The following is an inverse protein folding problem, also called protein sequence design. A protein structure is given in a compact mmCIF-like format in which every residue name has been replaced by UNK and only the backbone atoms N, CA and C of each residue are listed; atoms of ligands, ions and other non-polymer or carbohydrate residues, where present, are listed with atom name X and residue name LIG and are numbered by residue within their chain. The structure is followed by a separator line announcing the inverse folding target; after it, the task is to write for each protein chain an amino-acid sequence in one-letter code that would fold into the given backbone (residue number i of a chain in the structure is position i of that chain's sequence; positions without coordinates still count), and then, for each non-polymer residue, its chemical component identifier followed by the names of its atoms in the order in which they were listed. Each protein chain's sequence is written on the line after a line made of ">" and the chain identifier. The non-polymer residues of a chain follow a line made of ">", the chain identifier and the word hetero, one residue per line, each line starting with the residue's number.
data_IF_700740465771
#
_entry.id   IF_700740465771
#
_cell.length_a   1.000
_cell.length_b   1.000
_cell.length_c   1.000
_cell.angle_alpha   90.00
_cell.angle_beta   90.00
_cell.angle_gamma   90.00
#
_symmetry.space_group_name_H-M   'P 1'
#
loop_
_entity.id
_entity.type
_entity.pdbx_description
1 polymer ?
#
# COMPACT_ATOMS: atom_id res chain seq x y z
N UNK A 1 -10.14 16.37 14.21
CA UNK A 1 -10.58 16.34 12.34
C UNK A 1 -10.68 15.27 11.72
N UNK A 2 -11.93 15.01 10.70
CA UNK A 2 -12.18 14.29 10.35
C UNK A 2 -11.03 14.08 8.90
N UNK A 3 -10.37 13.27 8.54
CA UNK A 3 -9.07 12.72 7.96
C UNK A 3 -9.68 12.43 6.05
N UNK A 4 -9.62 13.00 5.53
CA UNK A 4 -10.21 13.15 4.02
C UNK A 4 -9.31 11.99 3.34
N UNK A 5 -9.83 10.82 2.85
CA UNK A 5 -9.68 9.65 2.41
C UNK A 5 -9.88 9.50 0.74
N UNK A 6 -10.48 10.47 0.93
CA UNK A 6 -11.24 10.44 -0.98
C UNK A 6 -10.35 10.35 -1.95
N UNK A 7 -8.48 10.53 -1.63
CA UNK A 7 -7.67 10.21 -2.25
C UNK A 7 -6.49 9.64 -1.43
N UNK A 8 -5.36 9.09 -1.93
CA UNK A 8 -4.18 8.41 -1.45
C UNK A 8 -3.13 10.00 -1.37
N UNK A 9 -2.98 10.21 0.44
CA UNK A 9 -2.05 11.03 0.11
C UNK A 9 -0.98 10.69 1.46
N UNK A 10 0.27 11.27 0.81
CA UNK A 10 1.34 10.94 2.09
C UNK A 10 1.04 11.37 3.60
N UNK A 11 0.43 12.49 4.27
CA UNK A 11 -0.04 12.49 5.10
C UNK A 11 -0.90 11.10 5.95
N UNK A 12 -1.65 10.73 5.21
CA UNK A 12 -1.91 9.16 5.52
C UNK A 12 -1.24 7.94 6.11
N UNK A 13 0.32 8.25 5.95
CA UNK A 13 1.08 7.24 6.43
C UNK A 13 2.11 7.48 7.46
N UNK A 14 2.07 8.87 8.22
CA UNK A 14 2.55 9.48 9.39
C UNK A 14 1.83 9.96 10.13
N UNK A 15 1.51 10.12 11.65
CA UNK A 15 0.76 10.48 12.79
C UNK A 15 2.06 11.40 13.18
N UNK A 16 3.47 11.67 12.93
CA UNK A 16 4.32 12.42 13.97
C UNK A 16 5.70 12.36 12.95
N UNK A 17 6.87 13.39 12.78
CA UNK A 17 8.04 13.96 12.48
C UNK A 17 8.33 12.62 12.50
N UNK A 18 8.66 11.63 13.28
CA UNK A 18 9.36 10.32 13.47
C UNK A 18 8.93 9.29 12.63
N UNK A 19 7.62 9.57 12.12
CA UNK A 19 7.03 8.06 11.69
C UNK A 19 7.68 8.87 9.37
N UNK A 20 7.68 10.01 9.42
CA UNK A 20 8.62 10.46 7.85
C UNK A 20 9.31 9.61 7.48
N UNK A 21 9.39 8.19 7.44
CA UNK A 21 10.60 7.36 7.00
C UNK A 21 10.49 6.97 5.37
N UNK A 22 11.56 5.73 5.33
CA UNK A 22 11.66 5.75 3.67
C UNK A 22 10.21 4.93 3.71
N UNK A 23 10.84 3.87 4.70
CA UNK A 23 9.85 2.73 5.05
C UNK A 23 8.20 3.38 4.62
N UNK A 24 7.67 4.30 5.47
CA UNK A 24 6.18 4.70 5.19
C UNK A 24 6.19 5.79 3.70
N UNK A 25 6.57 6.01 3.41
CA UNK A 25 7.05 6.48 1.86
C UNK A 25 6.89 5.53 1.06
N UNK A 26 7.95 4.41 0.91
CA UNK A 26 7.17 3.32 -0.16
C UNK A 26 6.08 2.73 0.24
N UNK A 27 5.17 2.81 1.50
CA UNK A 27 4.17 1.76 1.83
C UNK A 27 2.78 3.00 1.18
N UNK A 28 3.16 4.67 1.18
CA UNK A 28 2.33 5.48 0.59
C UNK A 28 2.27 4.66 -1.07
N UNK A 29 3.93 4.82 -1.77
CA UNK A 29 4.02 4.48 -2.79
C UNK A 29 2.95 3.39 -3.80
N UNK A 30 3.46 2.31 -2.56
CA UNK A 30 2.67 0.99 -2.29
C UNK A 30 0.89 0.89 -2.52
N UNK A 31 0.07 1.39 -1.73
CA UNK A 31 -0.87 1.94 -1.84
C UNK A 31 -1.19 2.82 -3.04
N UNK A 32 -0.74 3.47 -3.33
CA UNK A 32 -0.93 4.03 -4.84
C UNK A 32 -1.06 3.11 -6.18
N UNK A 33 0.34 2.74 -6.34
CA UNK A 33 0.56 1.61 -6.99
C UNK A 33 -0.72 0.32 -7.46
N UNK A 34 -1.59 0.27 -5.78
CA UNK A 34 -2.80 -0.63 -5.56
C UNK A 34 -4.08 -0.10 -6.05
N UNK A 35 -4.18 1.21 -5.72
CA UNK A 35 -4.91 1.71 -6.14
C UNK A 35 -5.11 1.82 -7.70
N UNK A 36 -3.86 2.20 -8.46
CA UNK A 36 -3.85 2.20 -10.12
C UNK A 36 -4.10 0.53 -10.23
N UNK A 37 -3.70 -0.55 -9.41
CA UNK A 37 -3.68 -2.49 -10.41
C UNK A 37 -5.03 -2.52 -9.97
N UNK A 38 -5.85 -2.07 -9.10
CA UNK A 38 -7.18 -2.44 -9.22
C UNK A 38 -7.78 -1.55 -10.43
N UNK A 39 -8.73 -2.54 -11.24
CA UNK A 39 -8.94 -2.12 -12.48
C UNK A 39 -10.65 -1.38 -11.68
N UNK A 40 -11.33 -0.51 -12.89
CA UNK A 40 -12.54 0.04 -12.60
C UNK A 40 -13.42 -0.88 -12.34
N UNK A 41 -13.22 -1.70 -13.11
CA UNK A 41 -14.65 -2.94 -13.42
C UNK A 41 -14.71 -3.56 -11.60
N UNK A 42 -13.31 -3.84 -11.40
CA UNK A 42 -13.18 -4.68 -9.77
C UNK A 42 -13.50 -3.28 -8.96
N UNK A 43 -13.41 -1.84 -8.79
CA UNK A 43 -13.76 -0.76 -8.26
C UNK A 43 -15.52 -0.27 -7.90
N UNK A 44 -15.84 -0.92 -9.20
CA UNK A 44 -17.61 -1.10 -9.17
C UNK A 44 -18.13 -1.99 -8.65
N UNK A 45 -17.43 -3.54 -8.48
CA UNK A 45 -17.97 -4.81 -8.09
C UNK A 45 -17.84 -4.19 -6.27
N UNK A 46 -16.57 -3.80 -6.08
CA UNK A 46 -16.62 -3.30 -4.86
C UNK A 46 -18.10 -2.24 -4.18
N UNK A 47 -18.19 -1.23 -4.53
CA UNK A 47 -18.66 -0.38 -5.01
C UNK A 47 -20.42 -1.09 -4.10
N UNK A 48 -20.77 -1.89 -5.12
CA UNK A 48 -21.77 -3.19 -4.76
C UNK A 48 -22.15 -3.22 -3.89
N UNK A 49 -20.62 -3.60 -2.69
CA UNK A 49 -20.53 -4.53 -2.02
C UNK A 49 -20.87 -3.46 -0.86
N UNK A 50 -20.72 -2.09 -0.68
CA UNK A 50 -20.68 -0.96 0.02
C UNK A 50 -19.26 -0.22 0.34
N UNK A 51 -18.52 -0.95 -0.63
CA UNK A 51 -16.95 0.29 -0.55
C UNK A 51 -17.79 1.49 -1.20
N UNK A 52 -17.43 2.52 -0.83
CA UNK A 52 -17.16 4.12 -0.93
C UNK A 52 -15.60 4.27 -1.61
N UNK A 53 -15.20 4.99 -2.16
CA UNK A 53 -13.99 5.62 -2.85
C UNK A 53 -13.28 5.78 -1.53
N UNK A 54 -13.80 6.41 0.04
CA UNK A 54 -12.93 6.93 1.34
C UNK A 54 -12.39 5.20 1.57
N UNK A 55 -13.60 4.51 1.61
CA UNK A 55 -13.23 3.02 2.22
C UNK A 55 -12.24 2.48 1.37
N UNK A 56 -12.76 2.57 0.03
CA UNK A 56 -11.42 1.21 -0.90
C UNK A 56 -10.03 2.18 -0.87
N UNK A 57 -9.81 3.66 -0.75
CA UNK A 57 -8.65 4.07 -0.18
C UNK A 57 -7.95 3.55 0.94
N UNK A 58 -8.97 3.82 2.02
CA UNK A 58 -8.36 3.20 3.31
C UNK A 58 -8.12 2.08 3.39
N UNK A 59 -8.83 1.07 2.80
CA UNK A 59 -8.42 -0.41 2.54
C UNK A 59 -6.74 -0.70 1.74
N UNK A 60 -6.79 0.33 0.84
CA UNK A 60 -5.56 0.23 0.09
C UNK A 60 -4.27 0.84 1.04
N UNK A 61 -4.86 2.01 1.86
CA UNK A 61 -3.47 2.11 2.73
C UNK A 61 -3.21 1.24 4.28
N UNK A 62 -4.49 0.78 4.39
CA UNK A 62 -4.05 -0.37 5.57
C UNK A 62 -3.36 -1.67 5.16
N UNK A 63 -3.64 -1.62 3.84
CA UNK A 63 -2.98 -3.13 3.41
C UNK A 63 -1.91 -2.83 3.36
N UNK A 64 -1.17 -1.92 2.46
CA UNK A 64 0.15 -1.70 2.21
C UNK A 64 1.49 -1.38 3.53
N UNK A 65 0.51 -0.99 4.73
CA UNK A 65 0.96 -0.86 5.91
C UNK A 65 0.61 -1.81 6.52
N UNK A 66 -0.05 -3.23 6.80
CA UNK A 66 0.08 -4.52 6.85
C UNK A 66 1.34 -5.50 5.95
N UNK A 67 1.48 -5.25 4.76
CA UNK A 67 2.90 -5.72 3.92
C UNK A 67 4.09 -5.01 4.31
N UNK A 68 4.51 -4.06 4.68
CA UNK A 68 5.38 -3.82 5.50
C UNK A 68 6.12 -4.86 6.28
N UNK A 69 5.66 -5.59 6.60
CA UNK A 69 6.44 -6.67 7.70
C UNK A 69 6.59 -7.83 6.63
N UNK A 70 6.16 -8.35 5.87
CA UNK A 70 6.20 -8.96 4.63
C UNK A 70 7.34 -8.74 3.81
N UNK A 71 7.24 -7.24 3.60
CA UNK A 71 8.31 -6.67 2.78
C UNK A 71 9.67 -7.11 3.23
N UNK A 72 10.02 -6.80 4.91
CA UNK A 72 11.07 -6.77 5.93
C UNK A 72 11.20 -8.29 5.92
N UNK A 73 10.67 -9.62 6.11
CA UNK A 73 10.32 -10.71 5.83
C UNK A 73 11.50 -10.81 4.54
N UNK A 74 11.24 -10.33 3.77
CA UNK A 74 11.42 -11.24 2.21
C UNK A 74 12.96 -10.54 2.20
N UNK A 75 12.83 -9.62 2.32
CA UNK A 75 14.46 -8.57 2.29
C UNK A 75 15.69 -9.35 3.12
N UNK A 76 15.19 -9.92 4.39
CA UNK A 76 16.10 -10.44 5.42
C UNK A 76 16.11 -11.70 5.02
N UNK A 77 16.10 -12.07 4.04
CA UNK A 77 15.67 -13.31 2.88
C UNK A 77 14.81 -14.79 4.51
N UNK A 78 14.22 -14.18 5.02
CA UNK A 78 13.39 -15.24 5.95
C UNK A 78 12.22 -16.36 5.42
N UNK A 79 11.75 -14.97 4.37
CA UNK A 79 10.93 -16.01 3.03
C UNK A 79 11.05 -15.58 1.91
N UNK A 80 11.32 -16.77 1.08
CA UNK A 80 12.17 -16.67 -0.49
C UNK A 80 11.58 -15.49 -1.27
N UNK A 81 10.14 -15.13 -1.02
CA UNK A 81 9.45 -14.42 -1.84
C UNK A 81 8.27 -13.93 -0.76
N UNK A 82 7.95 -12.71 -1.94
CA UNK A 82 6.45 -12.13 -1.29
C UNK A 82 5.41 -12.51 -0.93
N UNK A 83 5.44 -13.47 -0.09
CA UNK A 83 4.00 -14.36 0.44
C UNK A 83 2.64 -13.41 0.66
N UNK A 84 1.96 -13.23 -0.07
CA UNK A 84 0.92 -12.85 0.13
C UNK A 84 -0.48 -13.37 0.52
N UNK A 85 -1.00 -13.15 1.80
CA UNK A 85 -2.14 -14.20 2.51
C UNK A 85 -3.44 -13.67 2.31
N UNK A 86 -4.52 -14.68 2.58
CA UNK A 86 -5.72 -14.06 2.22
C UNK A 86 -5.82 -13.21 3.80
N UNK A 87 -5.14 -13.28 4.65
CA UNK A 87 -5.75 -12.87 6.31
C UNK A 87 -5.55 -11.33 6.02
N UNK A 88 -4.75 -10.69 5.66
CA UNK A 88 -3.94 -9.42 4.97
C UNK A 88 -4.91 -8.76 4.20
N UNK A 89 -5.68 -9.27 2.93
CA UNK A 89 -6.66 -8.57 2.76
C UNK A 89 -7.96 -8.51 3.43
N UNK A 90 -8.17 -9.19 3.68
CA UNK A 90 -9.58 -9.72 4.74
C UNK A 90 -9.22 -8.17 6.01
N UNK A 91 -8.49 -8.17 6.48
CA UNK A 91 -7.74 -7.49 7.43
C UNK A 91 -8.00 -5.74 7.13
N UNK A 92 -7.68 -5.84 6.02
CA UNK A 92 -7.79 -4.53 4.70
C UNK A 92 -9.24 -4.51 4.45
N UNK A 93 -9.71 -5.25 3.38
CA UNK A 93 -10.94 -5.22 3.34
C UNK A 93 -11.78 -6.37 3.77
N UNK A 94 -12.86 -5.96 4.78
CA UNK A 94 -13.51 -7.09 5.32
C UNK A 94 -14.87 -6.90 4.79
N UNK A 95 -15.53 -8.38 5.20
CA UNK A 95 -16.75 -8.64 4.34
C UNK A 95 -16.84 -9.37 2.94
N UNK A 96 -15.61 -9.46 2.56
CA UNK A 96 -15.66 -9.87 0.79
C UNK A 96 -15.77 -11.54 1.05
N UNK A 97 -15.81 -11.82 -0.54
CA UNK A 97 -15.80 -13.05 -0.92
C UNK A 97 -14.10 -13.59 -1.46
N UNK A 98 -13.85 -14.70 -1.15
CA UNK A 98 -12.97 -15.62 -1.93
C UNK A 98 -12.40 -14.86 -2.88
N UNK A 99 -13.44 -14.91 -4.18
CA UNK A 99 -13.28 -14.53 -5.58
C UNK A 99 -12.89 -13.44 -5.45
N UNK A 100 -13.01 -12.28 -5.22
CA UNK A 100 -12.98 -10.70 -5.10
C UNK A 100 -11.57 -10.92 -4.04
N UNK A 101 -11.34 -11.60 -3.12
CA UNK A 101 -10.05 -11.27 -2.81
C UNK A 101 -8.85 -12.28 -3.58
N UNK A 102 -9.43 -13.02 -3.97
CA UNK A 102 -8.20 -13.55 -5.01
C UNK A 102 -8.11 -12.73 -5.95
N UNK A 103 -8.72 -11.84 -6.41
CA UNK A 103 -9.15 -10.73 -7.50
C UNK A 103 -7.90 -9.86 -6.93
N UNK A 104 -8.33 -9.29 -5.67
CA UNK A 104 -7.42 -8.23 -4.97
C UNK A 104 -6.04 -8.97 -5.02
N UNK A 105 -5.76 -9.92 -4.78
CA UNK A 105 -4.63 -11.00 -4.41
C UNK A 105 -3.48 -10.76 -5.06
N UNK A 106 -4.48 -10.92 -6.89
CA UNK A 106 -3.57 -10.80 -8.07
C UNK A 106 -3.24 -8.99 -8.19
N UNK A 107 -4.45 -8.45 -7.93
CA UNK A 107 -3.72 -6.86 -8.20
C UNK A 107 -2.89 -6.58 -6.80
N UNK A 108 -3.04 -6.70 -6.01
CA UNK A 108 -1.53 -6.75 -5.10
C UNK A 108 -0.18 -7.06 -5.59
N UNK A 109 -0.22 -8.48 -5.97
CA UNK A 109 1.08 -8.67 -6.53
C UNK A 109 1.77 -8.25 -7.50
N UNK A 110 0.61 -7.86 -8.89
CA UNK A 110 0.94 -6.91 -9.76
C UNK A 110 1.48 -5.31 -9.01
N UNK A 111 0.84 -4.83 -8.36
CA UNK A 111 1.50 -3.58 -7.81
C UNK A 111 2.77 -3.94 -7.21
N UNK A 112 3.04 -4.61 -6.04
CA UNK A 112 4.22 -5.19 -5.64
C UNK A 112 5.44 -5.10 -6.84
N UNK A 113 5.31 -5.72 -7.92
CA UNK A 113 5.80 -6.31 -9.00
C UNK A 113 6.99 -5.13 -9.34
N UNK A 114 5.34 -3.82 -9.82
CA UNK A 114 5.50 -3.08 -10.46
C UNK A 114 6.93 -1.77 -9.78
N UNK A 115 5.99 -2.00 -8.31
CA UNK A 115 7.11 -1.19 -7.58
C UNK A 115 8.63 -1.82 -7.46
N UNK A 116 8.80 -3.02 -7.25
CA UNK A 116 9.67 -3.55 -7.28
C UNK A 116 10.88 -2.97 -8.47
N UNK A 117 9.91 -3.19 -9.43
CA UNK A 117 10.58 -3.01 -10.73
C UNK A 117 11.40 -1.13 -10.65
N UNK A 118 10.36 -0.36 -10.15
CA UNK A 118 10.99 0.74 -9.60
C UNK A 118 11.85 0.96 -8.92
N UNK A 119 11.85 0.35 -8.34
CA UNK A 119 12.77 0.52 -6.65
C UNK A 119 14.46 0.53 -6.98
N UNK A 120 14.48 -0.55 -7.76
CA UNK A 120 15.86 -1.28 -8.38
C UNK A 120 16.50 -0.08 -9.05
N UNK A 121 15.98 0.73 -9.69
CA UNK A 121 16.88 2.03 -10.22
C UNK A 121 16.56 3.27 -9.47
N UNK A 122 15.86 3.26 -8.32
CA UNK A 122 15.58 4.67 -7.22
C UNK A 122 16.42 4.85 -6.79
N UNK A 123 17.79 6.27 -6.31
CA UNK A 123 18.42 6.40 -5.82
C UNK A 123 17.93 6.71 -4.19
N UNK A 124 16.68 6.97 -3.87
CA UNK A 124 16.76 6.55 -2.58
C UNK A 124 16.72 5.26 -1.83
N UNK A 125 16.35 4.52 -2.36
CA UNK A 125 16.72 2.95 -1.71
C UNK A 125 15.78 2.92 -0.48
N UNK A 126 14.33 3.35 -0.74
CA UNK A 126 13.20 3.59 0.76
C UNK A 126 13.59 2.23 1.46
N UNK A 127 13.49 1.22 0.69
CA UNK A 127 13.65 0.05 1.35
C UNK A 127 14.80 -0.73 2.33
N UNK A 128 15.88 -0.56 1.64
CA UNK A 128 17.30 -0.39 2.07
C UNK A 128 17.74 0.42 3.14
N UNK A 129 17.36 1.70 2.91
CA UNK A 129 17.59 3.19 3.58
C UNK A 129 15.91 3.67 4.80
N UNK A 130 15.39 2.51 4.88
CA UNK A 130 14.07 2.64 6.01
C UNK A 130 13.40 3.12 7.04
N UNK A 131 14.46 3.84 7.81
CA UNK A 131 14.36 3.98 9.33
C UNK A 131 14.71 5.68 8.86
N UNK A 132 15.74 5.83 7.91
CA UNK A 132 15.94 7.16 8.04
C UNK A 132 14.93 8.07 7.19
N UNK A 133 15.10 9.49 7.59
CA UNK A 133 13.72 10.19 6.94
C UNK A 133 13.70 10.87 5.72
N UNK A 134 12.29 10.64 5.35
CA UNK A 134 12.05 10.75 4.32
C UNK A 134 11.69 12.28 3.91
N UNK A 135 12.40 13.33 2.69
CA UNK A 135 12.39 14.41 2.75
C UNK A 135 10.92 14.50 1.64
N UNK A 136 10.96 13.29 1.06
CA UNK A 136 9.78 13.64 0.08
C UNK A 136 8.25 13.75 0.81
N UNK A 137 8.18 13.69 2.36
CA UNK A 137 7.10 14.06 3.06
C UNK A 137 7.01 15.57 3.44
N UNK A 138 7.94 16.21 3.04
CA UNK A 138 7.79 17.69 2.75
C UNK A 138 7.69 18.29 1.74
N UNK A 139 7.95 17.79 0.60
CA UNK A 139 7.95 18.09 -0.67
C UNK A 139 6.70 18.69 -0.95
N UNK A 140 6.34 20.44 -1.66
CA UNK A 140 5.25 21.24 -1.55
C UNK A 140 4.56 19.74 -2.59
N UNK A 141 5.04 19.29 -3.81
CA UNK A 141 4.83 18.47 -4.84
C UNK A 141 3.70 17.27 -4.48
N UNK A 142 3.53 17.13 -2.90
CA UNK A 142 3.18 15.81 -2.31
C UNK A 142 2.07 16.35 -1.33
N UNK A 143 2.32 17.34 -1.31
CA UNK A 143 0.99 18.43 0.04
C UNK A 143 -0.44 18.11 -0.63
#
# INVERSE_FOLDING_TARGET
>A
MHTDYSQIKPNHFFSSEKEKTNFNWFAFEFACELDMAVSFSLKKRLSKKGYTKEMFNLSCIKLSKLLQGVVLDTLNNKIPAMELNHTEIEAAFPKLDDKTIDRLLTCTEKAWAKLLDTCVLCPQACVSNKDEYCVMFDDPYYS
#
